data_IF_314462067133
#
_entry.id   IF_314462067133
#
_cell.length_a   1.000
_cell.length_b   1.000
_cell.length_c   1.000
_cell.angle_alpha   90.00
_cell.angle_beta   90.00
_cell.angle_gamma   90.00
#
_symmetry.space_group_name_H-M   'P 1'
#
loop_
_entity.id
_entity.type
_entity.pdbx_description
1 polymer ?
#
# COMPACT_ATOMS: atom_id res chain seq x y z
N UNK A 1 -71.87 -36.53 -21.24
CA UNK A 1 -70.83 -36.23 -22.22
C UNK A 1 -69.83 -36.79 -20.97
N UNK A 2 -70.11 -38.30 -21.15
CA UNK A 2 -68.43 -38.54 -19.92
C UNK A 2 -67.15 -38.74 -21.08
N UNK A 3 -66.27 -38.21 -20.53
CA UNK A 3 -65.01 -37.80 -21.43
C UNK A 3 -64.93 -39.38 -21.56
N UNK A 4 -63.81 -39.81 -22.89
CA UNK A 4 -63.35 -41.35 -22.61
C UNK A 4 -62.01 -41.21 -21.62
N UNK A 5 -61.53 -42.57 -21.26
CA UNK A 5 -60.13 -42.94 -20.95
C UNK A 5 -59.27 -42.30 -21.28
N UNK A 6 -58.85 -42.35 -23.14
CA UNK A 6 -58.40 -41.73 -24.03
C UNK A 6 -57.91 -40.08 -23.20
N UNK A 7 -58.94 -39.88 -23.76
CA UNK A 7 -59.29 -37.80 -23.12
C UNK A 7 -58.37 -37.48 -22.04
N UNK A 8 -58.41 -38.44 -21.13
CA UNK A 8 -58.41 -38.11 -19.81
C UNK A 8 -56.61 -38.25 -19.72
N UNK A 9 -56.42 -40.04 -20.04
CA UNK A 9 -55.10 -39.69 -20.38
C UNK A 9 -53.97 -38.75 -21.14
N UNK A 10 -54.67 -37.97 -22.44
CA UNK A 10 -54.08 -37.05 -22.72
C UNK A 10 -54.04 -35.85 -22.38
N UNK A 11 -55.02 -35.41 -21.52
CA UNK A 11 -55.17 -34.17 -20.73
C UNK A 11 -54.38 -34.31 -19.59
N UNK A 12 -54.22 -35.40 -18.94
CA UNK A 12 -53.10 -35.27 -17.60
C UNK A 12 -51.96 -35.45 -18.35
N UNK A 13 -51.13 -36.03 -19.53
CA UNK A 13 -50.08 -35.84 -20.17
C UNK A 13 -49.92 -34.35 -20.67
N UNK A 14 -50.35 -33.45 -20.94
CA UNK A 14 -50.22 -32.38 -21.03
C UNK A 14 -50.43 -31.05 -19.82
N UNK A 15 -51.09 -31.58 -18.71
CA UNK A 15 -50.98 -30.84 -17.55
C UNK A 15 -49.68 -31.18 -16.97
N UNK A 16 -49.39 -32.37 -17.04
CA UNK A 16 -48.09 -33.02 -16.17
C UNK A 16 -46.77 -32.40 -16.90
N UNK A 17 -47.05 -32.34 -18.46
CA UNK A 17 -45.50 -31.95 -19.23
C UNK A 17 -45.26 -30.15 -18.78
N UNK A 18 -46.60 -29.73 -18.80
CA UNK A 18 -46.58 -28.26 -18.42
C UNK A 18 -45.94 -28.31 -17.50
N UNK A 19 -46.74 -28.68 -15.71
CA UNK A 19 -45.92 -28.17 -14.84
C UNK A 19 -44.47 -28.56 -14.95
N UNK A 20 -44.35 -29.63 -15.68
CA UNK A 20 -42.55 -30.41 -15.42
C UNK A 20 -41.55 -29.41 -16.17
N UNK A 21 -42.32 -28.68 -17.24
CA UNK A 21 -41.47 -27.28 -17.88
C UNK A 21 -41.48 -26.29 -16.94
N UNK A 22 -42.48 -25.95 -16.39
CA UNK A 22 -42.72 -24.82 -15.58
C UNK A 22 -41.79 -24.64 -14.51
N UNK A 23 -41.40 -26.17 -13.67
CA UNK A 23 -40.53 -26.06 -12.74
C UNK A 23 -39.21 -26.61 -13.10
N UNK A 24 -39.08 -26.91 -14.12
CA UNK A 24 -37.81 -27.09 -14.74
C UNK A 24 -37.48 -25.66 -15.47
N UNK A 25 -37.97 -24.87 -15.80
CA UNK A 25 -37.88 -23.87 -16.03
C UNK A 25 -37.42 -22.47 -15.03
N UNK A 26 -38.45 -22.71 -13.77
CA UNK A 26 -37.95 -22.33 -12.60
C UNK A 26 -36.79 -22.41 -12.33
N UNK A 27 -36.59 -23.38 -11.87
CA UNK A 27 -35.15 -23.99 -10.87
C UNK A 27 -33.81 -23.89 -12.03
N UNK A 28 -34.03 -23.76 -13.32
CA UNK A 28 -33.08 -23.59 -14.27
C UNK A 28 -32.80 -21.76 -14.24
N UNK A 29 -33.80 -20.88 -13.86
CA UNK A 29 -33.65 -19.54 -13.79
C UNK A 29 -32.94 -19.45 -12.34
N UNK A 30 -33.45 -19.83 -11.36
CA UNK A 30 -33.18 -19.73 -10.23
C UNK A 30 -31.22 -20.14 -10.12
N UNK A 31 -31.18 -20.97 -10.34
CA UNK A 31 -29.61 -21.33 -10.57
C UNK A 31 -28.78 -20.38 -11.25
N UNK A 32 -29.29 -20.40 -12.71
CA UNK A 32 -28.42 -19.40 -13.33
C UNK A 32 -28.61 -18.05 -13.21
N UNK A 33 -29.37 -17.39 -12.12
CA UNK A 33 -29.58 -15.74 -11.59
C UNK A 33 -28.42 -16.59 -10.33
N UNK A 34 -28.42 -17.12 -10.02
CA UNK A 34 -27.41 -17.39 -8.36
C UNK A 34 -26.04 -17.48 -9.12
N UNK A 35 -25.71 -18.20 -9.75
CA UNK A 35 -24.57 -18.09 -10.86
C UNK A 35 -23.89 -16.62 -11.25
N UNK A 36 -24.76 -16.47 -11.79
CA UNK A 36 -24.37 -14.76 -12.78
C UNK A 36 -24.57 -14.29 -11.65
N UNK A 37 -25.15 -13.87 -10.01
CA UNK A 37 -25.16 -12.97 -9.42
C UNK A 37 -24.06 -12.98 -8.61
N UNK A 38 -23.48 -13.85 -8.31
CA UNK A 38 -22.25 -15.04 -7.32
C UNK A 38 -21.12 -14.56 -8.92
N UNK A 39 -20.85 -14.88 -9.75
CA UNK A 39 -19.69 -14.21 -10.41
C UNK A 39 -19.84 -13.06 -10.78
N UNK A 40 -20.91 -11.80 -11.05
CA UNK A 40 -21.06 -10.43 -11.21
C UNK A 40 -20.22 -9.79 -9.58
N UNK A 41 -20.98 -10.62 -8.60
CA UNK A 41 -20.62 -10.13 -7.14
C UNK A 41 -18.70 -10.31 -7.40
N UNK A 42 -18.56 -11.40 -7.52
CA UNK A 42 -16.65 -11.72 -7.23
C UNK A 42 -16.14 -10.73 -8.03
N UNK A 43 -16.63 -10.76 -9.61
CA UNK A 43 -16.06 -9.68 -10.43
C UNK A 43 -15.47 -7.89 -9.50
N UNK A 44 -17.08 -8.40 -9.27
CA UNK A 44 -17.25 -6.11 -8.82
C UNK A 44 -16.32 -6.13 -7.20
N UNK A 45 -15.87 -7.75 -6.61
CA UNK A 45 -15.01 -7.66 -5.48
C UNK A 45 -13.61 -7.45 -5.94
N UNK A 46 -13.68 -7.90 -6.96
CA UNK A 46 -11.87 -8.00 -7.76
C UNK A 46 -11.30 -7.04 -8.16
N UNK A 47 -12.51 -6.42 -9.03
CA UNK A 47 -11.88 -4.99 -9.51
C UNK A 47 -11.93 -4.46 -8.24
N UNK A 48 -12.93 -4.03 -7.03
CA UNK A 48 -12.39 -2.98 -5.89
C UNK A 48 -10.94 -3.66 -5.60
N UNK A 49 -10.67 -4.87 -5.04
CA UNK A 49 -9.68 -5.21 -4.57
C UNK A 49 -8.46 -4.75 -5.32
N UNK A 50 -8.51 -4.93 -6.73
CA UNK A 50 -7.34 -4.90 -7.85
C UNK A 50 -7.45 -3.30 -7.67
N UNK A 51 -8.41 -2.46 -7.65
CA UNK A 51 -8.79 -0.80 -7.39
C UNK A 51 -7.72 -0.54 -5.82
N UNK A 52 -7.65 -1.25 -4.89
CA UNK A 52 -7.51 -0.71 -3.73
C UNK A 52 -6.70 -0.87 -2.93
N UNK A 53 -5.80 -2.34 -3.37
CA UNK A 53 -5.03 -3.06 -3.20
C UNK A 53 -3.48 -2.36 -2.30
N UNK A 54 -3.45 -1.11 -2.77
CA UNK A 54 -2.29 -0.58 -2.09
C UNK A 54 -2.54 0.29 -0.86
N UNK A 55 -3.98 0.86 -0.71
CA UNK A 55 -4.54 1.40 0.04
C UNK A 55 -4.92 -0.49 1.47
N UNK A 56 -5.19 -1.39 0.71
CA UNK A 56 -5.30 -2.18 1.63
C UNK A 56 -4.04 -2.68 2.03
N UNK A 57 -2.52 -2.77 1.69
CA UNK A 57 -1.50 -2.93 1.81
C UNK A 57 -0.68 -1.80 2.70
N UNK A 58 -1.40 -1.09 3.05
CA UNK A 58 -0.76 0.08 3.84
C UNK A 58 -1.76 0.12 5.20
N UNK A 59 -2.74 -0.69 5.47
CA UNK A 59 -3.58 -0.52 6.62
C UNK A 59 -2.82 -2.55 6.71
N UNK A 60 -2.81 -3.20 6.63
CA UNK A 60 -1.67 -4.52 6.81
C UNK A 60 -0.80 -4.09 7.16
N UNK A 61 0.53 -3.64 6.63
CA UNK A 61 1.78 -2.95 6.92
C UNK A 61 1.43 -1.90 8.15
N UNK A 62 0.37 -0.88 8.37
CA UNK A 62 0.31 -0.57 9.36
C UNK A 62 -0.18 -1.36 10.61
N UNK A 63 -0.83 -2.27 10.68
CA UNK A 63 -1.32 -3.44 11.76
C UNK A 63 -0.17 -4.11 12.00
N UNK A 64 0.87 -4.51 11.51
CA UNK A 64 1.84 -5.25 11.11
C UNK A 64 2.82 -4.58 12.51
N UNK A 65 2.81 -3.08 12.66
CA UNK A 65 3.60 -2.46 12.89
C UNK A 65 3.35 -1.49 14.24
N UNK A 66 1.87 -1.93 14.08
CA UNK A 66 1.43 -0.65 15.46
C UNK A 66 2.09 -1.05 16.75
N UNK A 67 2.51 -1.81 16.80
CA UNK A 67 3.35 -2.31 18.75
C UNK A 67 4.86 -1.78 18.55
N UNK A 68 5.16 -0.98 17.57
CA UNK A 68 6.34 -0.21 17.77
C UNK A 68 6.23 1.13 18.08
N UNK A 69 4.73 1.52 17.61
CA UNK A 69 4.37 2.48 18.47
C UNK A 69 4.32 2.77 20.04
N UNK A 70 4.35 1.74 20.72
CA UNK A 70 4.11 2.20 21.93
C UNK A 70 5.56 1.49 22.85
N UNK A 71 6.51 1.16 21.71
CA UNK A 71 7.78 0.78 23.00
C UNK A 71 9.16 1.76 22.48
N UNK A 72 9.94 2.10 23.27
CA UNK A 72 11.14 2.70 22.63
C UNK A 72 11.93 2.02 21.60
N UNK A 73 12.07 0.93 21.53
CA UNK A 73 12.91 -0.08 20.53
C UNK A 73 12.20 -0.01 19.29
N UNK A 74 10.66 0.18 19.40
CA UNK A 74 10.02 0.06 18.41
C UNK A 74 9.96 1.95 17.57
N UNK A 75 9.66 2.77 18.48
CA UNK A 75 9.88 4.08 18.16
C UNK A 75 11.18 4.52 17.37
N UNK A 76 12.25 3.90 17.75
CA UNK A 76 13.82 3.75 17.46
C UNK A 76 13.66 3.21 15.82
N UNK A 77 13.02 2.05 15.96
CA UNK A 77 12.73 1.73 14.17
C UNK A 77 12.34 2.26 13.34
N UNK A 78 10.85 3.07 13.86
CA UNK A 78 9.77 4.10 13.04
C UNK A 78 11.02 4.98 12.80
N UNK A 79 12.13 5.40 13.88
CA UNK A 79 12.27 6.46 12.91
C UNK A 79 13.75 6.12 11.65
N UNK A 80 14.21 5.00 11.78
CA UNK A 80 14.91 4.43 10.90
C UNK A 80 14.60 4.08 9.22
N UNK A 81 12.63 3.62 10.04
CA UNK A 81 12.04 3.75 8.87
C UNK A 81 11.81 4.96 7.80
N UNK A 82 11.50 6.08 8.48
CA UNK A 82 11.20 7.49 8.30
C UNK A 82 12.59 8.26 7.41
N UNK A 83 14.08 7.39 7.71
CA UNK A 83 14.80 8.07 6.66
C UNK A 83 14.62 7.06 5.46
N UNK A 84 14.70 5.51 5.65
CA UNK A 84 13.93 5.24 4.25
C UNK A 84 13.04 5.51 3.48
N UNK A 85 12.00 5.81 3.78
CA UNK A 85 11.12 6.71 2.34
C UNK A 85 11.51 7.66 1.92
N UNK A 86 12.12 8.97 2.37
CA UNK A 86 12.95 10.00 1.37
C UNK A 86 13.96 9.46 0.59
N UNK A 87 14.63 8.26 1.09
CA UNK A 87 15.89 7.57 0.42
C UNK A 87 15.28 6.82 -0.85
N UNK A 88 14.21 6.14 -0.98
CA UNK A 88 13.76 5.67 -2.15
C UNK A 88 13.49 6.93 -3.37
N UNK A 89 12.69 7.88 -2.48
CA UNK A 89 12.41 9.04 -3.62
C UNK A 89 13.49 9.92 -3.79
N UNK A 90 14.79 9.94 -3.66
CA UNK A 90 16.04 10.50 -4.12
C UNK A 90 16.14 9.41 -4.58
N UNK A 91 16.62 7.79 -4.58
CA UNK A 91 16.79 6.74 -5.76
C UNK A 91 16.14 7.23 -6.69
N UNK A 92 15.27 7.29 -6.62
CA UNK A 92 13.99 7.01 -7.62
C UNK A 92 13.91 8.36 -8.58
N UNK A 93 14.28 9.42 -8.22
CA UNK A 93 14.55 10.95 -8.83
C UNK A 93 15.45 10.82 -9.62
N UNK A 94 16.33 9.68 -9.28
CA UNK A 94 17.81 9.40 -10.15
C UNK A 94 17.24 8.88 -11.11
N UNK A 95 16.58 7.69 -10.75
CA UNK A 95 16.42 6.49 -11.47
C UNK A 95 15.48 6.79 -12.77
N UNK A 96 14.48 8.22 -12.65
CA UNK A 96 13.22 8.84 -13.38
C UNK A 96 12.81 7.68 -13.62
N UNK A 97 12.42 6.51 -13.49
CA UNK A 97 11.44 5.32 -13.65
C UNK A 97 10.64 5.08 -12.64
N UNK A 98 9.59 5.59 -12.50
CA UNK A 98 8.25 5.49 -11.88
C UNK A 98 8.08 3.98 -11.52
N UNK A 99 8.03 3.06 -12.63
CA UNK A 99 7.50 1.93 -12.33
C UNK A 99 8.66 0.97 -11.69
N UNK A 100 9.74 1.17 -11.11
CA UNK A 100 10.68 0.85 -10.28
C UNK A 100 10.39 0.99 -8.69
N UNK A 101 9.81 1.54 -8.52
CA UNK A 101 9.23 2.14 -6.91
C UNK A 101 9.15 0.99 -6.13
N UNK A 102 8.44 -0.20 -6.74
CA UNK A 102 8.32 -1.47 -6.00
C UNK A 102 9.42 -2.42 -5.65
N UNK A 103 10.28 -2.13 -6.68
CA UNK A 103 11.51 -2.95 -6.97
C UNK A 103 12.90 -1.95 -5.98
N UNK A 104 12.09 -1.12 -5.83
CA UNK A 104 13.48 0.28 -5.19
C UNK A 104 13.51 0.00 -3.58
N UNK A 105 11.80 -0.09 -3.49
CA UNK A 105 11.37 -0.56 -2.30
C UNK A 105 11.60 -2.03 -1.89
N UNK A 106 11.76 -2.85 -2.05
CA UNK A 106 12.43 -4.24 -1.97
C UNK A 106 13.51 -4.26 -1.85
N UNK A 107 13.98 -3.76 -2.68
CA UNK A 107 15.77 -3.90 -2.39
C UNK A 107 16.44 -2.80 -1.23
N UNK A 108 15.53 -2.05 -0.68
CA UNK A 108 15.77 -1.22 0.55
C UNK A 108 15.49 -2.12 1.74
N UNK A 109 14.07 -2.71 1.76
CA UNK A 109 13.49 -3.04 3.00
C UNK A 109 13.91 -4.44 3.31
N UNK A 110 14.69 -5.25 2.39
CA UNK A 110 14.74 -6.50 2.44
C UNK A 110 16.54 -6.50 3.14
N UNK A 111 17.45 -5.89 2.81
CA UNK A 111 18.52 -5.22 3.56
C UNK A 111 18.60 -4.92 5.12
N UNK A 112 17.25 -4.21 4.66
CA UNK A 112 17.10 -3.66 6.26
C UNK A 112 16.35 -4.42 7.23
N UNK A 113 15.76 -5.17 6.83
CA UNK A 113 14.84 -6.86 7.66
C UNK A 113 16.01 -7.65 7.97
N UNK A 114 16.72 -7.61 6.98
CA UNK A 114 18.26 -8.63 7.33
C UNK A 114 19.12 -8.76 8.38
N UNK A 115 19.41 -7.21 8.15
CA UNK A 115 20.16 -6.32 9.53
C UNK A 115 19.77 -6.39 10.54
N UNK A 116 18.27 -6.00 10.92
CA UNK A 116 17.72 -6.14 12.29
C UNK A 116 17.42 -7.46 12.77
N UNK A 117 17.36 -8.68 11.66
CA UNK A 117 17.49 -10.03 11.95
C UNK A 117 18.75 -10.78 12.19
N UNK A 118 19.78 -10.21 12.08
CA UNK A 118 20.97 -11.01 11.98
C UNK A 118 22.01 -9.81 12.94
N UNK A 119 21.59 -8.83 13.48
CA UNK A 119 22.10 -7.86 13.94
C UNK A 119 23.78 -7.41 13.61
N UNK A 120 23.68 -7.78 12.41
CA UNK A 120 24.93 -7.76 11.37
C UNK A 120 25.88 -6.02 11.03
N UNK A 121 25.24 -5.01 11.13
CA UNK A 121 25.00 -4.25 10.69
C UNK A 121 23.82 -2.76 11.30
N UNK A 122 24.24 -1.45 11.62
CA UNK A 122 23.18 -0.77 11.77
C UNK A 122 22.27 -0.60 10.31
N UNK A 123 21.17 -0.51 10.85
CA UNK A 123 20.23 -0.04 9.81
C UNK A 123 21.02 0.89 8.64
N UNK A 124 20.85 2.41 9.75
CA UNK A 124 20.94 3.49 9.13
C UNK A 124 22.29 3.38 8.50
N UNK A 125 23.28 2.42 8.18
CA UNK A 125 24.54 2.44 7.68
C UNK A 125 24.27 2.43 5.90
N UNK A 126 22.58 1.16 5.36
CA UNK A 126 22.26 1.41 3.97
C UNK A 126 22.31 3.11 4.05
N UNK A 127 21.52 3.99 4.33
CA UNK A 127 21.30 5.66 4.29
C UNK A 127 22.31 6.09 4.37
N UNK A 128 23.10 6.00 4.69
CA UNK A 128 24.54 6.63 4.76
C UNK A 128 25.27 6.47 3.94
N UNK A 129 25.07 5.45 3.40
CA UNK A 129 26.05 4.82 1.81
C UNK A 129 25.64 5.37 0.67
N UNK A 130 23.93 5.06 0.76
CA UNK A 130 23.23 5.34 -0.13
C UNK A 130 23.10 6.30 -1.22
N UNK A 131 22.28 7.38 0.22
CA UNK A 131 22.31 8.78 -0.12
C UNK A 131 23.11 9.41 -0.32
N UNK A 132 24.79 9.29 -0.50
CA UNK A 132 25.35 9.92 -0.39
C UNK A 132 25.67 9.75 -1.90
N UNK A 133 26.19 8.29 -2.12
CA UNK A 133 26.28 7.52 -3.58
C UNK A 133 25.45 8.37 -4.62
N UNK A 134 24.33 8.13 -4.24
CA UNK A 134 23.18 8.72 -5.49
C UNK A 134 23.50 10.14 -5.97
N UNK A 135 23.77 11.09 -4.32
CA UNK A 135 24.24 12.47 -4.45
C UNK A 135 25.31 12.67 -5.48
N UNK A 136 26.34 12.04 -4.84
CA UNK A 136 27.67 12.15 -5.94
C UNK A 136 27.36 11.92 -7.29
N UNK A 137 26.50 10.78 -7.41
CA UNK A 137 26.37 10.10 -9.09
C UNK A 137 25.48 11.71 -9.84
N UNK A 138 24.13 12.43 -8.87
CA UNK A 138 24.05 13.49 -9.05
C UNK A 138 24.62 14.66 -9.37
N UNK A 139 25.97 14.90 -8.99
CA UNK A 139 26.63 15.34 -9.14
C UNK A 139 27.76 15.45 -9.94
N UNK A 140 28.14 14.86 -10.34
CA UNK A 140 28.80 14.12 -11.23
C UNK A 140 28.18 13.89 -13.08
N UNK A 141 26.88 13.55 -12.64
CA UNK A 141 26.25 13.77 -14.06
C UNK A 141 25.03 15.28 -14.55
N UNK A 142 25.49 16.28 -13.35
CA UNK A 142 24.94 17.29 -13.72
C UNK A 142 23.10 17.03 -13.21
N UNK A 143 23.37 16.34 -12.53
CA UNK A 143 21.54 16.74 -12.18
C UNK A 143 20.90 17.30 -10.99
N UNK A 144 21.88 17.88 -10.06
CA UNK A 144 21.87 18.95 -9.08
C UNK A 144 22.04 20.12 -9.50
N UNK A 145 22.84 20.48 -10.43
CA UNK A 145 22.79 21.93 -11.33
C UNK A 145 21.71 22.70 -11.79
N UNK A 146 20.50 22.02 -12.05
CA UNK A 146 18.93 22.82 -12.63
C UNK A 146 17.95 22.11 -11.60
N UNK A 147 16.71 22.85 -11.95
CA UNK A 147 15.59 22.89 -11.50
C UNK A 147 15.12 21.41 -11.60
N UNK A 148 15.99 20.35 -10.64
CA UNK A 148 15.68 19.15 -11.37
C UNK A 148 14.96 18.75 -10.01
N UNK A 149 13.77 17.22 -9.78
CA UNK A 149 13.11 16.68 -8.94
C UNK A 149 14.09 16.06 -7.90
N UNK A 150 15.56 16.11 -8.60
CA UNK A 150 17.04 15.29 -7.49
C UNK A 150 17.21 16.49 -6.17
N UNK A 151 17.42 17.59 -6.48
CA UNK A 151 17.98 18.48 -5.78
C UNK A 151 16.44 18.73 -4.89
N UNK A 152 15.00 18.58 -5.16
CA UNK A 152 13.94 18.98 -4.36
C UNK A 152 14.02 17.48 -3.32
N UNK A 153 14.26 16.38 -3.44
CA UNK A 153 14.08 14.80 -3.30
C UNK A 153 15.96 15.14 -2.26
N UNK A 154 16.63 15.69 -2.63
CA UNK A 154 17.68 16.13 -1.86
C UNK A 154 17.53 16.92 -0.06
N UNK A 155 17.01 18.19 -0.49
CA UNK A 155 16.73 18.79 0.66
C UNK A 155 15.39 18.03 1.53
N UNK A 156 14.98 17.33 1.17
CA UNK A 156 13.47 16.41 1.44
C UNK A 156 14.10 15.38 2.37
N UNK A 157 14.99 14.78 1.83
CA UNK A 157 16.12 13.62 2.51
C UNK A 157 16.55 14.29 3.89
N UNK A 158 17.23 15.63 4.00
CA UNK A 158 18.13 16.35 5.21
C UNK A 158 17.08 16.63 5.38
N UNK A 159 15.91 17.07 5.21
CA UNK A 159 14.78 17.81 6.16
C UNK A 159 14.43 16.17 6.57
N UNK A 160 13.86 15.17 6.46
CA UNK A 160 13.82 14.05 6.89
C UNK A 160 14.26 13.42 8.03
N UNK A 161 15.71 13.29 7.40
CA UNK A 161 16.98 12.94 8.47
C UNK A 161 17.10 14.12 9.58
N UNK A 162 16.64 15.01 9.58
CA UNK A 162 16.62 15.91 10.60
C UNK A 162 15.64 15.40 11.25
N UNK A 163 14.45 15.49 11.51
CA UNK A 163 13.40 15.03 12.20
C UNK A 163 13.52 13.62 12.94
N UNK A 164 14.04 12.46 11.90
CA UNK A 164 14.39 11.28 12.33
C UNK A 164 15.86 11.37 13.45
N UNK A 165 16.73 12.16 13.23
CA UNK A 165 17.49 12.09 14.26
C UNK A 165 17.10 12.89 15.75
N UNK A 166 16.15 14.11 15.52
CA UNK A 166 15.65 14.81 16.79
C UNK A 166 14.55 14.11 17.45
N UNK A 167 13.89 13.14 16.66
CA UNK A 167 12.92 12.06 17.27
C UNK A 167 14.00 11.24 18.31
N UNK A 168 15.53 10.70 18.23
CA UNK A 168 16.12 9.50 18.26
C UNK A 168 16.93 10.69 19.76
N UNK A 169 17.36 11.84 19.66
CA UNK A 169 17.89 12.72 20.44
C UNK A 169 17.08 13.30 21.63
N UNK A 170 15.91 13.75 21.10
CA UNK A 170 15.18 14.37 22.45
C UNK A 170 14.42 13.80 23.35
N UNK A 171 14.00 13.93 23.90
CA UNK A 171 13.32 13.10 25.26
C UNK A 171 11.82 12.01 24.98
N UNK A 172 12.07 11.34 25.20
CA UNK A 172 11.01 9.79 24.47
C UNK A 172 9.65 10.24 24.38
N UNK A 173 9.48 11.04 25.41
CA UNK A 173 7.51 11.71 24.61
C UNK A 173 8.05 12.79 23.88
N UNK A 174 8.52 13.47 23.65
CA UNK A 174 8.70 14.15 22.65
C UNK A 174 9.44 14.11 21.56
N UNK A 175 10.27 13.05 21.93
CA UNK A 175 10.75 12.54 20.46
C UNK A 175 10.08 11.79 19.32
N UNK A 176 8.84 11.03 20.63
CA UNK A 176 7.63 10.46 19.39
C UNK A 176 6.73 11.28 19.00
N UNK A 177 6.59 12.57 18.92
CA UNK A 177 5.69 13.63 18.49
C UNK A 177 6.29 14.36 17.49
N UNK A 178 7.64 14.50 17.25
CA UNK A 178 8.89 14.55 16.70
C UNK A 178 8.25 13.96 15.15
N UNK A 179 8.94 12.65 15.51
CA UNK A 179 8.94 11.22 14.75
C UNK A 179 7.09 11.19 13.87
N UNK A 180 6.29 11.56 15.08
CA UNK A 180 4.44 11.47 14.53
C UNK A 180 4.52 12.80 13.43
N UNK A 181 5.30 13.94 13.53
CA UNK A 181 5.02 15.20 12.82
C UNK A 181 6.41 14.70 11.08
N UNK A 182 7.32 14.07 11.73
CA UNK A 182 7.85 13.48 10.39
C UNK A 182 7.03 12.62 9.46
N UNK A 183 6.55 11.30 10.03
CA UNK A 183 6.04 10.46 9.39
C UNK A 183 4.60 11.28 8.47
N UNK A 184 3.67 12.10 9.63
CA UNK A 184 2.66 12.86 8.97
C UNK A 184 2.86 13.56 7.45
N UNK A 185 4.04 14.41 7.94
CA UNK A 185 4.89 15.12 6.58
C UNK A 185 5.17 14.49 5.99
N UNK A 186 5.91 13.35 5.65
CA UNK A 186 5.63 12.72 4.58
C UNK A 186 4.76 12.08 3.82
N UNK A 187 4.03 11.36 5.20
CA UNK A 187 2.37 11.47 4.39
C UNK A 187 1.77 12.52 3.25
N UNK A 188 2.10 13.62 3.62
CA UNK A 188 1.80 14.77 2.72
C UNK A 188 2.35 15.16 1.41
N UNK A 189 3.73 14.76 1.76
CA UNK A 189 4.80 14.72 0.56
C UNK A 189 4.22 13.35 -0.50
N UNK A 190 4.01 12.42 0.00
CA UNK A 190 3.38 10.83 -0.67
C UNK A 190 2.20 11.48 -1.29
N UNK A 191 1.00 12.34 -1.13
CA UNK A 191 -0.07 12.94 -1.52
C UNK A 191 0.14 13.85 -2.88
N UNK A 192 1.42 14.70 -2.22
CA UNK A 192 1.75 15.79 -3.24
C UNK A 192 2.60 15.07 -4.56
N UNK A 193 2.95 13.85 -4.06
CA UNK A 193 3.28 12.95 -5.58
C UNK A 193 2.42 12.19 -5.97
N UNK A 194 1.33 11.53 -5.83
CA UNK A 194 0.09 11.05 -5.92
C UNK A 194 -0.23 11.96 -6.69
N UNK A 195 -0.64 13.43 -6.89
CA UNK A 195 -1.59 14.33 -7.38
C UNK A 195 -0.60 14.75 -8.76
N UNK A 196 0.80 14.90 -8.47
CA UNK A 196 1.21 14.73 -9.35
C UNK A 196 1.98 13.76 -10.64
N UNK A 197 1.57 12.40 -10.36
CA UNK A 197 2.17 11.32 -10.76
C UNK A 197 3.59 11.62 -11.45
N UNK A 198 4.55 11.39 -10.54
CA UNK A 198 5.81 11.60 -10.78
C UNK A 198 6.88 11.43 -9.50
N UNK A 199 8.33 11.28 -9.98
CA UNK A 199 9.07 10.69 -9.39
C UNK A 199 8.87 8.49 -8.94
N UNK A 200 8.00 8.72 -8.28
CA UNK A 200 7.30 7.10 -8.02
C UNK A 200 5.70 6.72 -8.22
N UNK A 201 5.65 5.29 -8.68
CA UNK A 201 4.75 4.94 -9.11
C UNK A 201 3.02 5.87 -7.87
N UNK A 202 2.42 5.35 -9.21
CA UNK A 202 1.21 5.82 -8.11
C UNK A 202 0.35 5.01 -7.31
N UNK A 203 0.67 3.25 -7.07
CA UNK A 203 0.16 2.63 -6.34
C UNK A 203 1.49 2.79 -5.05
N UNK A 204 2.73 2.69 -5.07
CA UNK A 204 3.75 3.11 -4.29
C UNK A 204 2.72 4.47 -3.08
N UNK A 205 2.95 5.47 -4.30
CA UNK A 205 2.56 6.97 -3.50
C UNK A 205 1.56 6.62 -2.52
N UNK A 206 0.25 6.05 -2.90
CA UNK A 206 -0.94 5.63 -2.07
C UNK A 206 -1.04 4.88 -1.29
N UNK A 207 0.55 3.73 -1.58
CA UNK A 207 0.38 2.74 -0.35
C UNK A 207 1.20 3.29 0.89
N UNK A 208 2.16 4.12 0.35
CA UNK A 208 3.45 4.81 1.58
C UNK A 208 2.43 6.04 2.04
N UNK A 209 2.04 6.90 1.42
CA UNK A 209 0.79 8.04 1.93
C UNK A 209 -0.10 7.72 3.56
N UNK A 210 -0.88 6.13 2.79
CA UNK A 210 -1.71 5.97 3.56
C UNK A 210 -1.03 5.32 4.96
N UNK A 211 0.15 4.25 4.87
CA UNK A 211 1.15 4.11 5.60
C UNK A 211 1.78 4.90 6.81
N UNK A 212 2.02 6.09 6.52
CA UNK A 212 2.27 7.23 6.66
C UNK A 212 1.75 7.59 8.03
N UNK A 213 0.35 8.34 7.26
CA UNK A 213 -0.57 8.64 8.16
C UNK A 213 -1.45 7.93 9.18
N UNK A 214 -1.05 6.99 9.19
CA UNK A 214 -1.49 5.52 10.13
C UNK A 214 -0.41 5.00 11.50
N UNK A 215 0.75 5.46 10.49
CA UNK A 215 1.81 5.02 11.67
C UNK A 215 2.14 6.43 12.23
N UNK A 216 2.15 7.85 12.23
CA UNK A 216 2.10 8.79 12.26
C UNK A 216 0.94 8.96 13.56
N UNK A 217 -0.19 8.97 12.85
CA UNK A 217 -1.40 8.64 13.89
C UNK A 217 -1.35 7.69 15.43
N UNK A 218 -0.75 6.60 14.71
CA UNK A 218 -0.47 5.46 16.32
C UNK A 218 0.48 6.12 16.98
N UNK A 219 1.42 7.31 16.65
CA UNK A 219 2.89 7.61 17.32
C UNK A 219 2.01 8.70 18.17
N UNK A 220 1.03 9.21 17.53
CA UNK A 220 0.34 10.69 18.40
C UNK A 220 -0.24 9.60 19.61
N UNK A 221 -0.69 8.80 19.09
CA UNK A 221 -1.92 8.24 20.14
C UNK A 221 -1.52 6.68 21.42
N UNK A 222 -0.03 6.11 20.89
CA UNK A 222 0.32 5.42 21.85
C UNK A 222 0.58 5.75 23.05
N UNK A 223 0.75 5.04 24.48
CA UNK A 223 0.94 5.02 25.84
C UNK A 223 1.73 4.42 26.15
#
# INVERSE_FOLDING_TARGET
>A
MTMTSEQQGEQQGKQQGERQGEQQGEQQGERQGERQGEQQGERRFLAVAARRWPAALAVASAVLTADAAGSTRGVAALAEVLLLLPLLYLVMAKLRRPGLSWLVLAALVVPFVASRALDALAPVAVVAVVAPAVLIWGLLDGQLRRPDPLRVQAVAMAGFAAFAAAGLVLDPTVGRYVLAAGWLLHGVWDFVHLRRGSVVSRSYAEWCGGLDVLVGVALLVAW
#
